data_IF_640339288127
#
_entry.id   IF_640339288127
#
_cell.length_a   1.000
_cell.length_b   1.000
_cell.length_c   1.000
_cell.angle_alpha   90.00
_cell.angle_beta   90.00
_cell.angle_gamma   90.00
#
_symmetry.space_group_name_H-M   'P 1'
#
loop_
_entity.id
_entity.type
_entity.pdbx_description
1 polymer ?
#
# COMPACT_ATOMS: atom_id res chain seq x y z
N UNK A 1 29.53 7.97 -32.74
CA UNK A 1 28.29 7.52 -33.97
C UNK A 1 27.23 6.72 -32.89
N UNK A 2 27.32 6.14 -32.33
CA UNK A 2 26.53 5.22 -31.11
C UNK A 2 25.23 6.63 -30.75
N UNK A 3 24.94 7.84 -30.30
CA UNK A 3 24.51 9.11 -29.73
C UNK A 3 23.68 9.29 -30.80
N UNK A 4 23.98 9.19 -32.24
CA UNK A 4 23.02 9.77 -33.49
C UNK A 4 21.22 8.75 -34.04
N UNK A 5 21.50 7.24 -33.45
CA UNK A 5 21.14 6.51 -33.90
C UNK A 5 19.38 6.21 -33.03
N UNK A 6 19.35 6.79 -31.85
CA UNK A 6 18.09 6.55 -30.78
C UNK A 6 17.03 7.60 -31.07
N UNK A 7 17.52 8.58 -32.10
CA UNK A 7 16.28 9.60 -31.94
C UNK A 7 15.47 9.49 -33.39
N UNK A 8 15.57 7.71 -33.86
CA UNK A 8 14.56 7.82 -35.02
C UNK A 8 13.46 6.94 -34.76
N UNK A 9 12.98 6.47 -33.32
CA UNK A 9 11.68 6.26 -33.11
C UNK A 9 10.59 6.51 -32.98
N UNK A 10 9.68 7.53 -33.76
CA UNK A 10 8.92 8.20 -33.20
C UNK A 10 7.95 7.28 -32.28
N UNK A 11 6.79 8.45 -31.67
CA UNK A 11 5.91 7.98 -30.79
C UNK A 11 5.15 6.89 -31.07
N UNK A 12 5.15 5.47 -30.40
CA UNK A 12 4.92 4.48 -30.56
C UNK A 12 3.58 4.26 -29.96
N UNK A 13 3.06 4.36 -28.31
CA UNK A 13 2.42 3.99 -27.85
C UNK A 13 1.76 5.61 -26.86
N UNK A 14 0.81 5.84 -26.58
CA UNK A 14 0.16 6.40 -25.82
C UNK A 14 -0.21 5.86 -24.61
N UNK A 15 -0.21 6.31 -23.17
CA UNK A 15 -0.49 6.13 -22.15
C UNK A 15 -1.13 6.88 -21.30
N UNK A 16 -2.14 6.56 -20.73
CA UNK A 16 -3.42 7.59 -19.57
C UNK A 16 -2.69 7.45 -18.05
N UNK A 17 -2.66 7.98 -17.26
CA UNK A 17 -1.88 7.75 -16.29
C UNK A 17 -3.36 8.36 -15.41
N UNK A 18 -4.24 7.60 -14.67
CA UNK A 18 -5.21 8.34 -13.88
C UNK A 18 -4.43 8.26 -11.96
N UNK A 19 -4.30 9.85 -11.64
CA UNK A 19 -4.05 9.43 -10.53
C UNK A 19 -2.65 10.64 -10.27
N UNK A 20 -2.35 11.30 -9.91
CA UNK A 20 -0.84 12.06 -9.45
C UNK A 20 -0.47 12.06 -7.98
N UNK A 21 -0.71 10.35 -7.65
CA UNK A 21 0.11 10.20 -6.53
C UNK A 21 1.55 10.13 -5.99
N UNK A 22 2.10 9.76 -5.15
CA UNK A 22 3.15 9.00 -4.83
C UNK A 22 3.76 8.06 -5.67
N UNK A 23 3.27 7.18 -6.08
CA UNK A 23 3.46 6.46 -6.98
C UNK A 23 4.13 6.44 -8.46
N UNK A 24 3.59 7.96 -8.95
CA UNK A 24 3.53 8.19 -10.42
C UNK A 24 4.56 8.40 -11.25
N UNK A 25 5.57 9.15 -10.19
CA UNK A 25 7.10 9.85 -10.57
C UNK A 25 7.71 8.88 -11.33
N UNK A 26 7.97 7.40 -10.76
CA UNK A 26 9.02 6.49 -11.26
C UNK A 26 8.11 5.81 -12.77
N UNK A 27 6.88 5.75 -12.59
CA UNK A 27 5.81 5.47 -13.88
C UNK A 27 6.10 6.03 -15.00
N UNK A 28 6.27 7.75 -14.90
CA UNK A 28 6.50 8.44 -15.78
C UNK A 28 7.81 8.74 -16.40
N UNK A 29 8.96 8.16 -15.36
CA UNK A 29 10.45 8.30 -15.59
C UNK A 29 10.79 6.80 -16.47
N UNK A 30 10.19 5.78 -15.93
CA UNK A 30 10.26 4.18 -16.78
C UNK A 30 9.80 4.62 -18.26
N UNK A 31 8.39 5.34 -18.28
CA UNK A 31 8.11 5.29 -19.22
C UNK A 31 7.82 5.63 -20.37
N UNK A 32 8.81 7.35 -20.10
CA UNK A 32 9.22 7.91 -20.81
C UNK A 32 10.74 8.32 -21.44
N UNK A 33 11.19 7.06 -20.76
CA UNK A 33 12.76 7.01 -21.28
C UNK A 33 13.30 7.47 -23.08
N UNK A 34 12.38 6.29 -23.85
CA UNK A 34 12.93 5.82 -24.36
C UNK A 34 12.46 6.80 -25.72
N UNK A 35 11.59 7.95 -25.72
CA UNK A 35 11.03 8.14 -26.11
C UNK A 35 9.83 7.92 -26.79
N UNK A 36 9.15 6.59 -26.95
CA UNK A 36 8.77 5.84 -27.69
C UNK A 36 7.26 5.38 -27.28
N UNK A 37 7.00 6.16 -26.07
CA UNK A 37 6.26 6.28 -25.11
C UNK A 37 5.11 7.78 -24.48
N UNK A 38 4.00 8.22 -24.87
CA UNK A 38 3.59 9.42 -24.68
C UNK A 38 2.63 9.54 -23.49
N UNK A 39 3.16 10.56 -22.41
CA UNK A 39 2.37 9.68 -21.27
C UNK A 39 1.09 11.14 -21.05
N UNK A 40 -0.65 11.11 -20.76
CA UNK A 40 -1.14 12.10 -19.91
C UNK A 40 -1.01 11.82 -18.75
N UNK A 41 -1.25 12.02 -17.56
CA UNK A 41 -1.63 12.49 -16.47
C UNK A 41 -2.49 13.23 -15.70
N UNK A 42 -3.73 12.38 -15.39
CA UNK A 42 -4.78 12.89 -15.07
C UNK A 42 -5.03 13.32 -13.56
N UNK A 43 -5.79 14.05 -12.66
CA UNK A 43 -5.84 14.26 -11.31
C UNK A 43 -6.83 15.14 -11.28
N UNK A 44 -7.78 15.64 -10.22
CA UNK A 44 -8.59 16.19 -9.69
C UNK A 44 -7.98 17.52 -9.09
N UNK A 45 -6.79 17.32 -8.55
CA UNK A 45 -6.21 17.98 -8.10
C UNK A 45 -4.94 18.71 -9.07
N UNK A 46 -5.14 20.35 -9.43
CA UNK A 46 -4.19 21.00 -10.23
C UNK A 46 -2.77 20.91 -9.72
N UNK A 47 -2.50 20.95 -8.21
CA UNK A 47 -1.25 21.27 -7.75
C UNK A 47 -0.57 19.98 -7.72
N UNK A 48 -1.13 18.95 -7.92
CA UNK A 48 -0.69 17.08 -7.73
C UNK A 48 0.54 17.88 -9.81
N UNK A 49 -0.61 18.01 -10.40
CA UNK A 49 -0.50 18.29 -11.90
C UNK A 49 1.12 19.37 -12.05
N UNK A 50 1.15 20.07 -11.56
CA UNK A 50 1.92 21.23 -11.39
C UNK A 50 2.93 20.71 -10.90
N UNK A 51 3.13 19.85 -9.74
CA UNK A 51 4.03 19.12 -9.31
C UNK A 51 4.54 18.05 -10.17
N UNK A 52 4.08 16.98 -10.69
CA UNK A 52 4.54 15.95 -11.81
C UNK A 52 5.20 16.49 -13.04
N UNK A 53 4.72 17.90 -13.87
CA UNK A 53 4.69 18.71 -14.98
C UNK A 53 5.90 19.09 -14.99
N UNK A 54 6.31 19.67 -13.50
CA UNK A 54 7.84 20.57 -13.18
C UNK A 54 8.97 19.81 -13.33
N UNK A 55 8.55 17.97 -12.90
CA UNK A 55 9.54 17.36 -12.84
C UNK A 55 9.99 16.51 -13.92
N UNK A 56 8.58 16.30 -15.23
CA UNK A 56 8.35 15.64 -16.10
C UNK A 56 8.27 16.34 -17.21
N UNK A 57 8.83 17.73 -17.92
CA UNK A 57 8.21 18.58 -18.27
C UNK A 57 7.54 18.25 -19.90
N UNK A 58 7.86 16.83 -20.59
CA UNK A 58 7.52 16.26 -21.72
C UNK A 58 6.17 15.88 -21.69
N UNK A 59 5.58 15.37 -20.43
CA UNK A 59 4.22 14.38 -20.56
C UNK A 59 2.67 15.95 -20.76
N UNK A 60 1.96 15.25 -20.67
CA UNK A 60 0.57 15.78 -21.05
C UNK A 60 0.20 15.92 -19.65
N UNK A 61 -0.56 16.85 -19.48
CA UNK A 61 -1.52 16.93 -18.15
C UNK A 61 -3.02 17.34 -18.29
N UNK A 62 -3.66 16.33 -17.40
CA UNK A 62 -5.31 16.96 -17.77
C UNK A 62 -6.04 17.31 -16.17
N UNK A 63 -6.34 18.20 -15.92
CA UNK A 63 -7.60 18.48 -14.43
C UNK A 63 -8.88 17.57 -15.01
N UNK A 64 -9.27 16.45 -14.09
CA UNK A 64 -10.24 16.15 -14.29
C UNK A 64 -10.81 15.12 -12.94
N UNK A 65 -12.29 15.43 -12.32
CA UNK A 65 -12.66 14.54 -11.71
C UNK A 65 -13.40 13.44 -12.12
N UNK A 66 -12.75 12.31 -12.13
CA UNK A 66 -13.30 11.01 -12.93
C UNK A 66 -14.43 10.57 -12.60
N UNK A 67 -15.16 10.86 -11.11
CA UNK A 67 -16.49 10.73 -10.27
C UNK A 67 -17.92 11.44 -10.99
N UNK A 68 -17.09 12.35 -11.41
CA UNK A 68 -18.22 13.63 -11.89
C UNK A 68 -17.95 14.22 -13.33
N UNK A 69 -17.56 13.44 -14.39
CA UNK A 69 -16.99 14.13 -15.81
C UNK A 69 -16.72 12.20 -16.50
N UNK A 70 -17.53 11.80 -16.98
CA UNK A 70 -17.79 10.34 -17.40
C UNK A 70 -17.03 10.09 -19.01
N UNK A 71 -17.66 11.71 -19.33
CA UNK A 71 -17.45 11.85 -20.79
C UNK A 71 -16.25 11.96 -21.22
N UNK A 72 -15.52 13.16 -20.54
CA UNK A 72 -14.29 13.40 -20.22
C UNK A 72 -13.17 12.46 -20.24
N UNK A 73 -13.15 11.25 -19.32
CA UNK A 73 -13.14 10.31 -19.01
C UNK A 73 -12.86 9.22 -20.39
N UNK A 74 -14.14 9.20 -20.79
CA UNK A 74 -14.22 8.15 -22.04
C UNK A 74 -13.20 8.54 -23.03
N UNK A 75 -13.02 10.23 -23.24
CA UNK A 75 -12.50 10.90 -24.35
C UNK A 75 -11.15 10.15 -24.63
N UNK A 76 -10.45 10.84 -22.77
CA UNK A 76 -9.48 10.13 -22.55
C UNK A 76 -8.94 9.10 -22.89
N UNK A 77 -9.82 8.21 -22.51
CA UNK A 77 -9.78 6.95 -22.60
C UNK A 77 -9.31 6.17 -24.05
N UNK A 78 -10.12 6.61 -24.79
CA UNK A 78 -10.50 6.57 -26.45
C UNK A 78 -9.29 6.87 -26.71
N UNK A 79 -8.63 7.66 -26.26
CA UNK A 79 -7.04 8.20 -27.37
C UNK A 79 -6.07 7.75 -26.75
N UNK A 80 -5.79 6.70 -25.91
CA UNK A 80 -4.54 5.94 -25.54
C UNK A 80 -4.84 4.52 -25.96
N UNK A 81 -3.71 3.55 -25.65
CA UNK A 81 -3.25 2.17 -25.79
C UNK A 81 -3.82 1.74 -24.62
N UNK A 82 -3.45 2.10 -23.37
CA UNK A 82 -3.57 1.71 -22.11
C UNK A 82 -3.37 2.36 -21.00
N UNK A 83 -4.55 2.25 -20.10
CA UNK A 83 -4.93 3.03 -18.77
C UNK A 83 -4.22 2.09 -17.82
N UNK A 84 -3.56 3.21 -17.13
CA UNK A 84 -2.54 3.13 -15.95
C UNK A 84 -2.95 3.46 -14.75
N UNK A 85 -4.24 2.72 -13.53
CA UNK A 85 -5.15 3.29 -12.69
C UNK A 85 -4.62 3.17 -11.08
N UNK A 86 -3.66 4.60 -11.06
CA UNK A 86 -3.46 4.81 -9.57
C UNK A 86 -3.68 5.91 -8.57
N UNK A 87 -5.29 5.05 -8.65
CA UNK A 87 -6.26 6.26 -8.08
C UNK A 87 -6.71 5.06 -6.61
N UNK A 88 -7.21 5.46 -5.69
CA UNK A 88 -7.96 5.11 -4.74
C UNK A 88 -8.95 3.56 -5.43
N UNK A 89 -8.47 2.55 -4.87
CA UNK A 89 -9.07 0.83 -5.64
C UNK A 89 -10.18 1.32 -5.25
N UNK A 90 -11.02 1.81 -4.36
CA UNK A 90 -12.36 1.44 -4.75
C UNK A 90 -12.96 2.88 -5.72
N UNK A 91 -12.59 3.26 -6.38
CA UNK A 91 -12.97 3.84 -7.74
C UNK A 91 -12.41 2.95 -9.03
N UNK A 92 -11.57 1.91 -8.74
CA UNK A 92 -11.88 1.10 -9.89
C UNK A 92 -12.81 1.07 -10.94
N UNK A 93 -14.21 0.22 -10.16
CA UNK A 93 -15.35 0.05 -10.40
C UNK A 93 -15.79 1.16 -12.09
N UNK A 94 -15.55 2.59 -11.54
CA UNK A 94 -15.84 3.10 -12.30
C UNK A 94 -14.72 3.45 -13.73
N UNK A 95 -13.97 2.76 -13.52
CA UNK A 95 -12.85 2.70 -14.92
C UNK A 95 -13.08 2.04 -15.82
N UNK A 96 -13.43 0.45 -15.14
CA UNK A 96 -13.13 -0.54 -15.86
C UNK A 96 -13.95 -0.82 -17.21
N UNK A 97 -15.55 -0.19 -16.72
CA UNK A 97 -16.38 -0.21 -17.61
C UNK A 97 -16.09 0.73 -19.14
N UNK A 98 -15.34 1.92 -18.81
CA UNK A 98 -14.95 2.85 -19.45
C UNK A 98 -13.69 2.34 -20.67
N UNK A 99 -13.47 1.46 -20.46
CA UNK A 99 -11.71 0.53 -20.90
C UNK A 99 -12.75 -0.07 -21.63
N UNK A 100 -13.24 -1.27 -20.56
CA UNK A 100 -14.25 -2.38 -21.49
C UNK A 100 -14.79 -1.64 -23.28
N UNK A 101 -15.92 -0.31 -22.56
CA UNK A 101 -16.57 0.27 -23.83
C UNK A 101 -15.57 0.83 -25.15
N UNK A 102 -14.43 1.23 -24.29
CA UNK A 102 -13.52 1.67 -25.56
C UNK A 102 -12.48 0.95 -25.92
N UNK A 103 -12.81 -0.62 -25.70
CA UNK A 103 -11.69 -1.85 -25.66
C UNK A 103 -10.06 -1.02 -25.71
N UNK A 104 -9.69 -0.72 -24.75
CA UNK A 104 -8.77 -0.14 -23.85
C UNK A 104 -8.09 -1.04 -23.05
N UNK A 105 -6.65 -1.35 -23.11
CA UNK A 105 -5.89 -2.17 -21.92
C UNK A 105 -5.95 -1.02 -20.61
N UNK A 106 -5.89 -1.92 -19.50
CA UNK A 106 -5.81 -1.56 -18.16
C UNK A 106 -4.92 -2.41 -17.09
N UNK A 107 -3.99 -1.27 -16.32
CA UNK A 107 -3.52 -2.07 -15.33
C UNK A 107 -3.56 -1.43 -13.83
N UNK A 108 -3.93 -1.67 -13.13
CA UNK A 108 -3.15 -1.26 -11.76
C UNK A 108 -2.54 -2.10 -10.91
N UNK A 109 -2.17 -1.39 -9.80
CA UNK A 109 -1.44 -1.88 -8.48
C UNK A 109 -2.47 -2.56 -7.52
N UNK A 110 -3.21 -2.63 -7.63
CA UNK A 110 -4.31 -3.07 -6.50
C UNK A 110 -4.66 -4.47 -6.51
N UNK A 111 -5.39 -5.31 -6.37
CA UNK A 111 -6.04 -6.44 -5.68
C UNK A 111 -7.47 -6.65 -6.52
N UNK A 112 -7.38 -7.66 -6.84
CA UNK A 112 -8.08 -7.83 -7.81
C UNK A 112 -9.57 -7.92 -6.56
N UNK A 113 -10.60 -7.05 -6.70
CA UNK A 113 -11.46 -6.88 -6.04
C UNK A 113 -12.80 -7.92 -6.67
N UNK A 114 -13.86 -8.33 -5.59
CA UNK A 114 -15.26 -9.52 -5.76
C UNK A 114 -15.69 -8.69 -7.22
N UNK A 115 -16.04 -7.47 -7.06
CA UNK A 115 -16.34 -6.65 -8.06
C UNK A 115 -15.58 -6.27 -9.79
N UNK A 116 -14.63 -5.93 -9.26
CA UNK A 116 -13.74 -6.59 -10.73
C UNK A 116 -13.89 -7.64 -11.28
N UNK A 117 -13.53 -8.82 -10.07
CA UNK A 117 -13.34 -10.37 -10.90
C UNK A 117 -14.74 -10.86 -11.76
N UNK A 118 -16.38 -9.76 -11.19
CA UNK A 118 -17.69 -10.47 -11.82
C UNK A 118 -17.06 -9.70 -13.34
N UNK A 119 -16.28 -9.06 -13.53
CA UNK A 119 -16.55 -8.36 -15.38
C UNK A 119 -15.70 -9.07 -16.02
N UNK A 120 -14.88 -10.39 -15.39
CA UNK A 120 -13.98 -11.05 -16.30
C UNK A 120 -14.60 -10.95 -17.84
N UNK A 121 -15.47 -11.40 -17.97
CA UNK A 121 -16.32 -12.43 -19.06
C UNK A 121 -16.13 -10.84 -20.12
N UNK A 122 -16.91 -9.57 -19.58
CA UNK A 122 -16.78 -8.28 -20.54
C UNK A 122 -15.52 -8.40 -21.10
N UNK A 123 -14.12 -8.16 -19.94
CA UNK A 123 -12.96 -8.09 -20.06
C UNK A 123 -12.46 -8.30 -21.64
N UNK A 124 -12.40 -10.08 -21.50
CA UNK A 124 -12.38 -11.30 -22.38
C UNK A 124 -13.00 -10.71 -23.84
N UNK A 125 -14.48 -10.58 -23.63
CA UNK A 125 -15.19 -10.20 -24.69
C UNK A 125 -14.74 -8.73 -25.52
N UNK A 126 -14.35 -8.37 -24.74
CA UNK A 126 -13.81 -6.50 -25.47
C UNK A 126 -12.59 -6.98 -25.84
N UNK A 127 -11.81 -8.05 -25.54
CA UNK A 127 -10.47 -8.49 -26.15
C UNK A 127 -9.33 -7.62 -25.78
N UNK A 128 -9.49 -7.10 -24.10
CA UNK A 128 -8.61 -6.16 -23.30
C UNK A 128 -7.72 -7.35 -23.10
N UNK A 129 -6.76 -6.85 -22.27
CA UNK A 129 -5.72 -7.20 -20.83
C UNK A 129 -5.86 -6.29 -20.00
N UNK A 130 -6.26 -7.02 -18.78
CA UNK A 130 -6.34 -5.77 -17.31
C UNK A 130 -5.39 -6.25 -16.31
N UNK A 131 -4.20 -6.27 -16.31
CA UNK A 131 -3.25 -6.31 -15.74
C UNK A 131 -3.55 -5.69 -14.42
N UNK A 132 -3.44 -7.13 -12.89
CA UNK A 132 -3.56 -6.13 -11.60
C UNK A 132 -2.43 -6.79 -10.79
N UNK A 133 -2.85 -6.16 -9.60
CA UNK A 133 -1.76 -6.67 -8.43
C UNK A 133 0.13 -6.87 -8.97
N UNK A 134 0.45 -5.25 -9.80
CA UNK A 134 1.71 -5.27 -10.29
C UNK A 134 2.42 -4.47 -9.69
N UNK A 135 2.14 -3.94 -8.41
CA UNK A 135 2.66 -3.31 -7.39
C UNK A 135 4.24 -3.87 -6.78
N UNK A 136 4.15 -3.58 -5.33
CA UNK A 136 5.18 -4.29 -4.35
C UNK A 136 4.16 -5.67 -3.58
N UNK A 137 3.17 -4.93 -2.75
CA UNK A 137 2.47 -5.68 -1.78
C UNK A 137 0.73 -5.64 -2.10
N UNK A 138 0.27 -5.76 -3.02
CA UNK A 138 0.50 -6.93 -4.07
C UNK A 138 1.27 -6.50 -5.25
N UNK A 139 2.20 -7.72 -5.48
CA UNK A 139 2.96 -7.52 -6.88
C UNK A 139 4.72 -8.45 -6.87
N UNK A 140 5.65 -7.66 -6.45
CA UNK A 140 6.83 -8.02 -5.75
C UNK A 140 6.54 -9.64 -5.29
N UNK A 141 6.19 -9.44 -4.16
CA UNK A 141 5.82 -10.32 -2.89
C UNK A 141 4.95 -11.55 -3.86
N UNK A 142 4.25 -11.18 -4.67
CA UNK A 142 3.71 -12.49 -5.73
C UNK A 142 4.79 -13.54 -6.27
N UNK A 143 5.26 -12.54 -7.03
CA UNK A 143 6.30 -12.83 -8.15
C UNK A 143 7.02 -14.02 -7.08
N UNK A 144 8.36 -13.24 -6.46
CA UNK A 144 9.02 -13.84 -5.21
C UNK A 144 8.53 -15.19 -4.48
N UNK A 145 7.56 -15.07 -4.28
CA UNK A 145 6.85 -16.27 -3.72
C UNK A 145 7.10 -17.31 -4.90
N UNK A 146 6.21 -17.16 -5.96
CA UNK A 146 5.65 -17.75 -7.20
C UNK A 146 6.94 -18.60 -7.85
N UNK A 147 8.50 -17.46 -7.82
CA UNK A 147 9.38 -18.14 -8.26
C UNK A 147 9.99 -18.99 -7.58
N UNK A 148 10.66 -18.54 -6.02
CA UNK A 148 10.25 -20.03 -5.12
C UNK A 148 9.79 -21.03 -5.08
N UNK A 149 8.65 -21.00 -5.09
CA UNK A 149 7.57 -22.17 -5.23
C UNK A 149 7.71 -23.09 -6.49
N UNK A 150 7.72 -22.37 -7.78
CA UNK A 150 8.02 -22.97 -9.08
C UNK A 150 9.13 -23.96 -9.29
N UNK A 151 10.41 -23.38 -8.49
CA UNK A 151 11.59 -24.02 -8.57
C UNK A 151 11.34 -25.13 -7.60
N UNK A 152 10.70 -24.83 -6.55
CA UNK A 152 10.68 -25.92 -5.41
C UNK A 152 9.96 -27.35 -5.81
N UNK A 153 9.03 -26.77 -6.60
CA UNK A 153 8.06 -27.91 -7.45
C UNK A 153 8.23 -28.80 -8.37
N UNK A 154 8.77 -27.41 -9.24
CA UNK A 154 9.97 -28.63 -10.24
C UNK A 154 11.15 -29.48 -9.62
N UNK A 155 11.50 -29.55 -8.36
CA UNK A 155 12.26 -30.44 -7.54
C UNK A 155 11.93 -31.33 -7.03
N UNK A 156 10.57 -31.35 -7.11
CA UNK A 156 9.53 -32.31 -6.43
C UNK A 156 9.57 -31.95 -5.08
N UNK A 157 10.01 -30.98 -4.76
CA UNK A 157 9.19 -30.77 -3.09
C UNK A 157 8.39 -29.63 -2.82
N UNK A 158 7.32 -29.93 -1.41
CA UNK A 158 6.42 -29.09 -0.89
C UNK A 158 6.57 -28.27 0.11
N UNK A 159 5.70 -27.53 -0.38
CA UNK A 159 5.48 -26.15 0.67
C UNK A 159 4.62 -26.73 1.38
N UNK A 160 5.66 -26.75 2.99
CA UNK A 160 4.78 -26.58 4.55
C UNK A 160 4.29 -25.81 5.34
N UNK A 161 5.01 -24.90 4.79
CA UNK A 161 4.81 -23.54 5.97
C UNK A 161 5.12 -22.10 4.82
N UNK A 162 4.19 -21.39 4.85
CA UNK A 162 4.86 -19.95 4.55
C UNK A 162 4.08 -18.85 5.33
N UNK A 163 5.14 -17.67 5.17
CA UNK A 163 4.76 -16.32 5.64
C UNK A 163 5.35 -15.36 4.80
N UNK A 164 4.75 -14.25 4.78
CA UNK A 164 5.10 -13.30 4.15
C UNK A 164 5.04 -12.00 4.49
N UNK A 165 5.81 -11.20 4.96
CA UNK A 165 5.55 -9.65 5.90
C UNK A 165 6.04 -8.89 5.21
N UNK A 166 5.49 -7.90 4.85
CA UNK A 166 6.56 -6.88 4.41
C UNK A 166 5.54 -5.42 5.13
N UNK A 167 6.64 -4.13 4.98
CA UNK A 167 6.46 -2.99 5.42
C UNK A 167 7.45 -2.01 4.75
N UNK A 168 6.27 -1.00 4.35
CA UNK A 168 6.96 0.02 3.77
C UNK A 168 7.16 0.98 4.99
N UNK A 169 8.38 1.47 5.47
CA UNK A 169 8.57 2.28 6.75
C UNK A 169 9.89 3.52 6.52
N UNK A 170 9.93 4.36 7.42
CA UNK A 170 11.06 5.10 7.00
C UNK A 170 11.92 4.58 7.59
N UNK A 171 13.33 5.21 6.65
CA UNK A 171 14.63 4.62 7.19
C UNK A 171 15.04 5.24 8.91
N UNK A 172 15.48 3.59 9.21
CA UNK A 172 15.56 3.67 10.93
C UNK A 172 16.00 5.08 11.28
N UNK A 173 17.10 5.98 10.89
CA UNK A 173 17.58 7.35 11.36
C UNK A 173 16.43 8.86 10.76
N UNK A 174 15.36 7.98 10.59
CA UNK A 174 13.94 9.04 10.43
C UNK A 174 12.85 8.28 10.30
N UNK A 175 12.82 6.99 11.41
CA UNK A 175 11.64 7.13 12.37
C UNK A 175 11.84 7.11 14.19
N UNK A 176 12.23 8.61 13.98
CA UNK A 176 11.88 9.22 15.33
C UNK A 176 11.07 10.18 15.60
N UNK A 177 9.91 9.76 15.23
CA UNK A 177 8.18 9.89 16.01
C UNK A 177 7.64 9.05 16.56
N UNK A 178 6.58 9.78 17.17
CA UNK A 178 5.36 8.55 17.92
C UNK A 178 5.15 7.26 17.40
N UNK A 179 4.88 7.50 16.12
CA UNK A 179 4.43 5.83 15.29
C UNK A 179 5.68 5.33 15.01
N UNK A 180 6.58 5.85 15.05
CA UNK A 180 8.21 5.39 14.17
C UNK A 180 7.99 5.06 13.06
N UNK A 181 6.56 5.93 12.37
CA UNK A 181 6.26 5.77 10.98
C UNK A 181 6.81 7.14 10.06
N UNK A 182 6.56 7.31 8.84
CA UNK A 182 5.73 8.22 7.94
C UNK A 182 5.52 8.04 6.29
N UNK A 183 4.13 8.39 5.73
CA UNK A 183 3.36 8.12 4.95
C UNK A 183 4.33 8.31 3.78
N UNK A 184 4.45 7.36 3.28
CA UNK A 184 5.29 7.59 1.56
C UNK A 184 3.80 6.73 0.51
N UNK A 185 2.83 7.03 0.90
CA UNK A 185 1.46 6.76 0.13
C UNK A 185 0.24 7.25 1.00
N UNK A 186 -0.96 7.17 0.62
CA UNK A 186 -2.47 7.69 1.26
C UNK A 186 -2.01 7.62 2.82
N UNK A 187 -2.46 8.44 3.81
CA UNK A 187 -2.33 8.41 5.21
C UNK A 187 -3.69 7.19 5.29
N UNK A 188 -4.69 7.76 4.67
CA UNK A 188 -6.29 7.53 5.27
C UNK A 188 -5.85 5.91 4.64
N UNK A 189 -5.76 5.59 3.50
CA UNK A 189 -5.46 3.58 3.06
C UNK A 189 -4.79 3.24 4.30
N UNK A 190 -3.35 3.91 4.36
CA UNK A 190 -2.98 3.47 5.38
C UNK A 190 -3.41 2.93 6.66
N UNK A 191 -3.61 3.64 7.04
CA UNK A 191 -4.74 3.95 8.62
C UNK A 191 -5.79 2.47 8.96
N UNK A 192 -6.55 2.60 7.73
CA UNK A 192 -7.91 1.64 7.36
C UNK A 192 -7.29 0.59 7.73
N UNK A 193 -5.82 0.34 6.92
CA UNK A 193 -5.05 -1.40 7.61
C UNK A 193 -5.55 -1.95 8.48
N UNK A 194 -4.87 -0.85 9.42
CA UNK A 194 -4.81 -1.23 10.98
C UNK A 194 -6.19 -2.01 11.66
N UNK A 195 -7.15 -1.58 10.58
CA UNK A 195 -8.98 -2.13 10.82
C UNK A 195 -9.52 -2.60 10.71
N UNK A 196 -8.44 -3.40 9.86
CA UNK A 196 -9.11 -5.01 9.11
C UNK A 196 -8.79 -5.67 9.75
N UNK A 197 -9.91 -6.78 9.39
CA UNK A 197 -9.46 -8.39 10.55
C UNK A 197 -8.77 -8.69 9.64
N UNK A 198 -8.27 -10.14 10.18
CA UNK A 198 -7.42 -11.00 9.35
C UNK A 198 -7.92 -12.45 9.83
N UNK A 199 -7.77 -13.96 8.82
CA UNK A 199 -7.77 -14.56 8.45
C UNK A 199 -6.75 -15.53 8.16
N UNK A 200 -6.27 -16.30 8.79
CA UNK A 200 -5.03 -17.23 8.88
C UNK A 200 -5.12 -18.83 8.58
N UNK A 201 -3.67 -19.27 8.30
CA UNK A 201 -3.46 -20.68 8.70
C UNK A 201 -2.28 -21.22 9.86
N UNK A 202 -2.35 -21.01 11.35
CA UNK A 202 -0.98 -21.14 11.69
C UNK A 202 -1.35 -22.72 12.45
N UNK A 203 0.21 -23.25 12.55
CA UNK A 203 0.09 -24.53 13.14
C UNK A 203 0.50 -24.15 14.70
N UNK A 204 0.15 -25.35 15.57
CA UNK A 204 0.02 -25.51 16.69
C UNK A 204 -0.81 -27.19 17.16
N UNK A 205 -1.39 -27.60 16.51
CA UNK A 205 -2.62 -28.60 16.37
C UNK A 205 -3.27 -28.51 15.14
N UNK A 206 -2.91 -29.27 13.72
CA UNK A 206 -3.89 -29.75 12.56
C UNK A 206 -4.49 -28.16 12.05
N UNK A 207 -3.96 -27.70 11.29
CA UNK A 207 -4.70 -26.40 10.45
C UNK A 207 -6.06 -25.44 11.09
N UNK A 208 -5.79 -25.26 12.58
CA UNK A 208 -7.07 -24.13 12.73
C UNK A 208 -6.62 -22.84 11.90
N UNK A 209 -7.69 -22.87 11.40
CA UNK A 209 -8.26 -21.25 10.97
C UNK A 209 -8.00 -20.01 11.99
N UNK A 210 -7.37 -19.62 12.16
CA UNK A 210 -7.57 -18.37 13.33
C UNK A 210 -8.05 -16.96 12.87
N UNK A 211 -9.27 -16.58 12.97
CA UNK A 211 -9.92 -15.31 12.41
C UNK A 211 -9.59 -14.11 13.69
N UNK A 212 -9.60 -13.23 13.04
CA UNK A 212 -9.23 -12.12 13.80
C UNK A 212 -10.45 -10.94 13.68
N UNK A 213 -11.53 -10.61 14.14
CA UNK A 213 -12.60 -9.23 13.61
C UNK A 213 -12.44 -8.26 13.39
N UNK A 214 -12.48 -7.63 12.23
CA UNK A 214 -12.28 -6.00 12.26
C UNK A 214 -12.89 -4.99 13.16
N UNK A 215 -11.91 -3.94 13.30
CA UNK A 215 -12.14 -2.69 14.44
C UNK A 215 -10.90 -2.83 15.50
N UNK A 216 -10.35 -3.34 15.17
CA UNK A 216 -8.82 -3.18 16.16
C UNK A 216 -8.11 -3.94 16.74
N UNK A 217 -8.61 -5.16 16.54
CA UNK A 217 -8.59 -6.57 17.23
C UNK A 217 -7.06 -7.21 16.83
N UNK A 218 -6.49 -6.60 15.48
CA UNK A 218 -5.29 -7.24 14.95
C UNK A 218 -4.44 -6.47 15.63
N UNK A 219 -4.73 -5.33 16.34
CA UNK A 219 -3.17 -4.66 16.70
C UNK A 219 -2.73 -5.82 18.52
N UNK A 220 -3.81 -6.47 18.80
CA UNK A 220 -3.44 -7.29 19.98
C UNK A 220 -2.96 -8.56 19.60
N UNK A 221 -2.59 -8.51 18.18
CA UNK A 221 -1.73 -10.05 17.70
C UNK A 221 -0.63 -9.43 17.11
N UNK A 222 0.19 -8.63 17.23
CA UNK A 222 1.47 -8.36 17.27
C UNK A 222 2.55 -9.05 17.62
N UNK A 223 3.49 -9.14 16.91
CA UNK A 223 4.76 -10.27 17.56
C UNK A 223 5.95 -9.75 17.10
N UNK A 224 7.14 -9.98 17.87
CA UNK A 224 8.33 -9.52 17.35
C UNK A 224 8.94 -10.36 16.25
N UNK A 225 9.23 -9.65 15.05
CA UNK A 225 9.98 -9.85 14.17
C UNK A 225 11.99 -10.60 14.40
N UNK A 226 11.98 -11.27 14.63
CA UNK A 226 13.78 -11.68 15.35
C UNK A 226 14.22 -12.01 13.96
N UNK A 227 13.73 -12.45 12.93
CA UNK A 227 14.33 -12.90 12.07
C UNK A 227 15.06 -12.01 11.08
N UNK A 228 14.45 -10.49 10.68
CA UNK A 228 15.47 -9.32 10.40
C UNK A 228 16.29 -8.97 11.34
N UNK A 229 17.34 -9.84 11.48
CA UNK A 229 18.74 -8.97 12.52
C UNK A 229 19.11 -7.40 12.15
N UNK A 230 19.35 -6.28 12.76
CA UNK A 230 19.57 -5.18 12.68
C UNK A 230 18.67 -4.24 12.70
N UNK A 231 16.95 -4.94 12.53
CA UNK A 231 15.89 -3.78 12.71
C UNK A 231 14.98 -4.14 14.01
N UNK A 232 14.31 -3.42 14.49
CA UNK A 232 13.35 -3.48 15.79
C UNK A 232 11.68 -3.68 15.45
N UNK A 233 11.33 -4.80 14.83
CA UNK A 233 10.34 -5.15 14.24
C UNK A 233 9.74 -5.32 15.11
N UNK A 234 8.31 -5.80 14.51
CA UNK A 234 6.72 -5.83 14.79
C UNK A 234 6.52 -6.19 13.47
N UNK A 235 5.19 -7.42 13.76
CA UNK A 235 4.33 -7.74 12.36
C UNK A 235 3.73 -8.25 12.89
N UNK A 236 2.03 -8.17 12.08
CA UNK A 236 1.08 -8.75 12.83
C UNK A 236 0.16 -9.24 11.31
N UNK A 237 -0.66 -10.34 11.41
CA UNK A 237 -1.61 -11.12 9.69
C UNK A 237 -1.88 -9.43 9.22
N UNK A 238 -2.40 -10.08 7.83
CA UNK A 238 -2.99 -9.19 7.08
C UNK A 238 -4.26 -9.68 6.38
N UNK A 239 -5.59 -9.14 6.29
CA UNK A 239 -6.61 -9.66 5.69
C UNK A 239 -6.62 -10.96 5.73
N UNK A 240 -7.03 -12.05 3.78
CA UNK A 240 -7.11 -13.19 3.65
C UNK A 240 -6.13 -13.68 3.52
N UNK A 241 -5.27 -14.86 4.39
CA UNK A 241 -3.93 -15.29 3.83
C UNK A 241 -4.53 -16.81 3.49
N UNK A 242 -5.75 -17.44 3.36
CA UNK A 242 -6.37 -18.68 3.47
C UNK A 242 -6.71 -18.79 1.83
N UNK A 243 -7.04 -17.35 1.24
CA UNK A 243 -7.53 -17.65 -0.12
C UNK A 243 -6.15 -17.87 -1.13
N UNK A 244 -4.89 -17.78 -0.62
CA UNK A 244 -3.62 -18.03 -1.31
C UNK A 244 -3.61 -19.22 -1.10
N UNK A 245 -3.95 -20.15 -0.43
CA UNK A 245 -3.62 -21.97 -0.70
C UNK A 245 -4.60 -22.54 -2.01
N UNK A 246 -5.37 -22.06 -2.76
CA UNK A 246 -5.89 -21.99 -3.75
C UNK A 246 -4.86 -21.64 -5.06
N UNK A 247 -4.65 -20.37 -4.77
CA UNK A 247 -3.62 -19.46 -5.94
C UNK A 247 -2.62 -19.68 -5.96
N UNK A 248 -1.74 -20.32 -4.85
CA UNK A 248 -0.34 -20.67 -4.35
C UNK A 248 0.06 -22.20 -5.19
N UNK A 249 -1.32 -23.07 -4.72
CA UNK A 249 -1.56 -24.27 -4.91
C UNK A 249 -0.88 -24.79 -3.48
N UNK A 250 -1.04 -24.64 -2.48
CA UNK A 250 -0.32 -24.92 -1.03
C UNK A 250 -1.00 -26.15 -0.52
N UNK A 251 -0.89 -27.39 -0.99
CA UNK A 251 -2.35 -28.66 -0.75
C UNK A 251 -1.06 -29.11 0.74
N UNK A 252 0.06 -28.68 0.69
CA UNK A 252 0.44 -29.74 2.02
C UNK A 252 1.13 -28.64 3.02
N UNK A 253 0.33 -27.45 3.27
CA UNK A 253 0.91 -26.30 3.58
C UNK A 253 -0.29 -25.90 4.76
N UNK A 254 0.44 -26.29 6.40
CA UNK A 254 -0.33 -26.23 7.35
C UNK A 254 0.09 -24.95 8.07
N UNK A 255 0.53 -23.50 7.68
CA UNK A 255 1.11 -22.56 8.24
C UNK A 255 0.94 -21.54 6.83
N UNK A 256 -0.05 -20.48 6.54
CA UNK A 256 -0.23 -19.44 5.83
C UNK A 256 -0.36 -18.30 6.39
N UNK A 257 0.34 -17.50 6.22
CA UNK A 257 0.06 -16.18 7.24
C UNK A 257 0.85 -15.19 5.77
N UNK A 258 0.13 -14.24 5.82
CA UNK A 258 0.53 -12.97 5.05
C UNK A 258 0.59 -11.79 6.09
N UNK A 259 1.36 -11.03 6.29
CA UNK A 259 1.51 -10.13 7.09
C UNK A 259 2.01 -8.39 7.13
N UNK A 260 1.98 -7.75 7.83
CA UNK A 260 2.32 -6.41 7.59
C UNK A 260 3.73 -5.98 8.78
N UNK A 261 4.50 -5.76 8.23
CA UNK A 261 5.62 -4.97 9.66
C UNK A 261 5.75 -3.75 9.94
N UNK A 262 6.31 -3.21 10.96
CA UNK A 262 6.54 -1.90 11.61
C UNK A 262 7.28 -1.92 12.71
N UNK A 263 7.54 -0.87 13.03
CA UNK A 263 8.89 -0.64 14.09
C UNK A 263 7.97 -1.08 15.22
N UNK A 264 8.49 -1.43 16.53
CA UNK A 264 8.13 -1.92 17.86
C UNK A 264 7.44 -0.54 18.22
N UNK A 265 6.45 -0.85 18.60
CA UNK A 265 5.89 -0.13 19.78
C UNK A 265 4.57 0.94 19.20
N UNK A 266 4.67 0.58 17.61
CA UNK A 266 3.87 0.94 16.46
C UNK A 266 1.86 0.46 16.60
N UNK A 267 1.72 -0.82 16.90
CA UNK A 267 0.73 -1.23 17.15
C UNK A 267 -0.26 -0.65 18.62
N UNK A 268 0.99 -0.56 19.90
CA UNK A 268 0.58 0.23 20.94
C UNK A 268 -0.28 1.37 20.84
N UNK A 269 0.33 2.41 20.32
CA UNK A 269 0.18 3.62 19.88
C UNK A 269 -1.25 3.88 19.41
N UNK A 270 -1.04 2.86 18.11
CA UNK A 270 -2.65 2.66 17.41
C UNK A 270 -3.34 2.23 18.29
N UNK A 271 -3.31 1.14 18.80
CA UNK A 271 -4.43 0.63 20.22
C UNK A 271 -5.07 1.52 20.55
N UNK A 272 -4.05 2.46 21.00
CA UNK A 272 -4.41 3.58 22.16
C UNK A 272 -5.39 4.50 21.45
N UNK A 273 -4.59 4.77 20.17
CA UNK A 273 -6.13 5.62 19.55
C UNK A 273 -7.54 5.18 19.20
N UNK A 274 -7.55 3.93 18.94
CA UNK A 274 -8.56 3.00 18.65
C UNK A 274 -9.37 3.27 19.85
N UNK A 275 -9.17 2.87 21.26
CA UNK A 275 -9.77 2.90 22.31
C UNK A 275 -10.30 4.36 22.50
N UNK A 276 -9.18 5.43 22.64
CA UNK A 276 -9.60 6.83 21.90
C UNK A 276 -10.69 7.02 21.52
N UNK A 277 -10.92 6.70 20.55
CA UNK A 277 -12.12 6.67 19.37
C UNK A 277 -11.89 7.45 17.84
N UNK A 278 -10.60 8.12 18.19
CA UNK A 278 -9.72 8.82 16.98
C UNK A 278 -10.07 7.73 15.43
N UNK A 279 -10.13 6.75 15.84
CA UNK A 279 -10.26 5.84 14.69
C UNK A 279 -11.58 5.22 14.25
N UNK A 280 -12.51 6.09 14.61
CA UNK A 280 -13.77 5.79 13.90
C UNK A 280 -14.02 6.73 12.99
N UNK A 281 -14.62 5.83 12.57
CA UNK A 281 -14.96 6.36 10.69
C UNK A 281 -16.22 7.04 10.61
N UNK A 282 -17.52 6.72 11.67
CA UNK A 282 -18.99 7.42 11.55
C UNK A 282 -18.91 8.32 11.01
N UNK A 283 -19.55 9.30 10.71
CA UNK A 283 -20.08 10.80 9.91
C UNK A 283 -20.08 11.06 11.66
N UNK A 284 -19.62 12.22 11.67
CA UNK A 284 -19.85 13.24 13.09
C UNK A 284 -20.02 14.51 12.87
N UNK A 285 -21.75 14.80 12.57
CA UNK A 285 -21.74 16.52 12.35
C UNK A 285 -20.82 17.74 12.61
N UNK A 286 -20.53 17.22 14.27
CA UNK A 286 -19.59 18.82 14.54
C UNK A 286 -18.09 18.38 14.09
N UNK A 287 -17.84 17.27 13.22
CA UNK A 287 -16.36 17.56 12.78
C UNK A 287 -16.46 17.95 11.11
N UNK A 288 -17.85 18.27 10.55
CA UNK A 288 -17.92 18.56 9.71
C UNK A 288 -17.08 19.55 8.69
N UNK A 289 -16.72 19.68 7.52
CA UNK A 289 -15.99 20.56 6.69
C UNK A 289 -16.33 21.95 6.76
N UNK A 290 -17.74 21.74 7.19
CA UNK A 290 -18.27 22.99 6.92
C UNK A 290 -18.63 23.99 8.27
N UNK A 291 -17.87 22.97 9.28
CA UNK A 291 -18.04 23.29 10.87
C UNK A 291 -16.54 24.91 10.68
N UNK A 292 -16.97 25.65 11.95
CA UNK A 292 -16.04 26.62 12.05
C UNK A 292 -14.28 25.64 12.58
N UNK A 293 -13.04 26.44 12.68
CA UNK A 293 -12.12 25.50 13.01
C UNK A 293 -11.96 25.61 14.37
N UNK A 294 -11.54 24.50 14.74
CA UNK A 294 -11.11 24.38 15.99
C UNK A 294 -10.40 23.60 16.09
N UNK A 295 -9.15 23.65 18.11
CA UNK A 295 -8.55 23.47 18.58
C UNK A 295 -8.66 21.74 18.66
N UNK A 296 -7.39 21.06 18.41
CA UNK A 296 -7.33 19.78 18.31
C UNK A 296 -8.18 19.08 20.10
N UNK A 297 -8.27 19.91 21.00
CA UNK A 297 -8.37 19.46 23.07
C UNK A 297 -9.36 19.61 21.89
N UNK A 298 -10.47 20.40 21.42
CA UNK A 298 -12.10 20.84 20.70
C UNK A 298 -12.69 19.53 20.35
N UNK A 299 -11.04 19.03 19.37
CA UNK A 299 -11.60 17.77 18.18
C UNK A 299 -12.03 16.69 19.68
N UNK A 300 -10.77 16.42 20.87
CA UNK A 300 -10.60 15.45 21.64
C UNK A 300 -11.91 15.26 22.68
N UNK A 301 -12.50 16.29 22.97
CA UNK A 301 -13.62 16.24 23.51
C UNK A 301 -14.90 15.99 22.97
N UNK A 302 -14.98 16.59 21.42
CA UNK A 302 -15.84 15.46 20.85
C UNK A 302 -15.83 13.96 20.13
N UNK A 303 -14.74 13.75 20.17
CA UNK A 303 -14.53 12.21 19.94
C UNK A 303 -15.26 11.01 20.96
N UNK A 304 -14.31 12.12 22.14
CA UNK A 304 -14.67 10.88 23.93
C UNK A 304 -15.88 10.68 23.87
N UNK A 305 -17.07 11.36 23.06
CA UNK A 305 -18.28 10.51 23.29
C UNK A 305 -19.68 10.96 24.32
N UNK A 306 -18.46 10.95 25.50
CA UNK A 306 -18.33 11.49 26.92
C UNK A 306 -17.34 12.23 27.54
N UNK A 307 -17.67 13.42 27.39
CA UNK A 307 -18.21 14.40 28.94
C UNK A 307 -19.53 14.33 28.90
N UNK A 308 -20.06 13.30 29.42
CA UNK A 308 -21.49 13.39 29.67
C UNK A 308 -21.16 13.76 31.05
N UNK A 309 -21.70 15.02 31.01
CA UNK A 309 -22.18 16.15 32.15
C UNK A 309 -21.15 15.62 33.95
N UNK A 310 -20.75 14.69 33.79
CA UNK A 310 -20.60 14.52 35.36
C UNK A 310 -18.96 14.19 35.60
N UNK A 311 -17.68 14.75 34.83
CA UNK A 311 -16.59 14.78 34.56
C UNK A 311 -16.06 16.45 34.47
N UNK A 312 -16.53 17.36 35.24
CA UNK A 312 -16.81 17.25 36.87
C UNK A 312 -17.54 18.65 36.95
N UNK A 313 -18.55 18.87 38.22
CA UNK A 313 -19.32 20.41 38.26
C UNK A 313 -17.63 20.97 38.51
N UNK A 314 -16.91 21.61 37.09
CA UNK A 314 -16.06 22.75 37.08
C UNK A 314 -16.27 23.02 35.50
N UNK A 315 -17.15 24.05 35.74
CA UNK A 315 -16.39 25.55 34.81
C UNK A 315 -16.39 25.64 33.65
N UNK A 316 -16.20 27.02 33.05
CA UNK A 316 -16.33 26.82 31.69
C UNK A 316 -14.38 27.33 31.19
N UNK A 317 -13.62 26.72 31.94
CA UNK A 317 -12.26 26.16 31.76
C UNK A 317 -11.77 24.97 32.00
N UNK A 318 -11.79 24.19 31.01
CA UNK A 318 -10.99 22.62 30.80
C UNK A 318 -9.86 23.17 30.54
N UNK A 319 -9.05 22.38 31.39
CA UNK A 319 -7.65 22.89 31.42
C UNK A 319 -7.21 21.37 30.49
N UNK A 320 -6.19 21.60 29.60
CA UNK A 320 -5.29 20.34 28.81
C UNK A 320 -5.02 19.61 29.47
N UNK A 321 -4.33 19.52 30.80
CA UNK A 321 -4.36 18.87 32.30
C UNK A 321 -5.29 17.70 32.62
N UNK A 322 -6.50 18.10 32.51
CA UNK A 322 -7.84 17.67 32.89
C UNK A 322 -7.71 16.51 31.93
N UNK A 323 -7.94 17.19 30.66
CA UNK A 323 -8.09 15.82 29.47
C UNK A 323 -6.92 15.02 29.42
N UNK A 324 -5.67 15.42 29.85
CA UNK A 324 -4.20 13.96 29.74
C UNK A 324 -4.84 13.31 30.89
N UNK A 325 -5.46 13.61 32.07
CA UNK A 325 -5.52 12.93 33.03
C UNK A 325 -6.66 11.63 32.48
N UNK A 326 -7.40 12.81 32.21
CA UNK A 326 -8.50 11.69 32.07
C UNK A 326 -7.80 10.62 30.58
N UNK A 327 -7.46 10.71 29.48
CA UNK A 327 -6.61 9.64 28.53
C UNK A 327 -5.91 9.28 29.42
N UNK A 328 -4.97 9.43 30.41
CA UNK A 328 -4.17 8.36 31.21
C UNK A 328 -5.02 7.28 31.54
N UNK A 329 -6.20 7.92 32.84
CA UNK A 329 -6.72 6.92 33.64
C UNK A 329 -7.42 5.76 32.45
N UNK A 330 -7.88 6.19 31.01
CA UNK A 330 -8.97 5.62 30.21
C UNK A 330 -8.15 4.50 29.37
N UNK A 331 -6.95 5.11 29.10
CA UNK A 331 -5.97 4.18 28.00
C UNK A 331 -5.54 3.05 28.94
N UNK A 332 -5.38 3.56 30.52
CA UNK A 332 -4.62 2.43 31.37
C UNK A 332 -3.25 1.70 30.78
N UNK A 333 -2.68 2.24 29.96
CA UNK A 333 -1.99 1.94 29.13
C UNK A 333 -0.05 2.53 30.01
N UNK A 334 0.98 1.58 29.51
CA UNK A 334 2.51 2.15 29.99
C UNK A 334 2.46 4.03 29.78
N UNK A 335 3.58 4.29 30.37
CA UNK A 335 3.19 6.05 30.51
C UNK A 335 4.04 6.31 28.96
N UNK A 336 5.42 5.48 28.50
CA UNK A 336 5.92 5.58 27.43
C UNK A 336 4.49 5.03 26.25
N UNK A 337 3.77 4.94 26.20
CA UNK A 337 2.65 4.88 25.45
C UNK A 337 1.74 5.67 25.35
N UNK A 338 1.32 6.00 26.53
CA UNK A 338 0.13 7.62 26.15
C UNK A 338 1.15 8.69 26.54
N UNK A 339 2.22 9.17 26.42
CA UNK A 339 2.96 10.16 25.94
C UNK A 339 3.57 10.21 24.20
N UNK A 340 3.56 8.84 24.18
CA UNK A 340 3.60 8.74 22.80
C UNK A 340 2.45 9.40 22.22
N UNK A 341 1.31 9.17 22.23
CA UNK A 341 -0.04 9.09 22.04
C UNK A 341 0.19 11.29 22.11
N UNK A 342 -0.12 11.42 23.12
CA UNK A 342 -0.28 13.05 23.71
C UNK A 342 0.95 13.56 22.62
N UNK A 343 2.02 13.29 22.62
CA UNK A 343 3.19 13.78 21.47
C UNK A 343 2.65 14.28 19.80
N UNK A 344 1.57 13.05 20.01
CA UNK A 344 1.12 13.77 18.33
C UNK A 344 0.04 14.60 18.13
N UNK A 345 -0.02 15.75 19.06
CA UNK A 345 -0.58 16.99 19.00
C UNK A 345 -2.07 16.97 19.10
N UNK A 346 -2.75 15.59 19.82
CA UNK A 346 -4.11 15.26 19.71
C UNK A 346 -5.34 16.25 20.65
N UNK A 347 -3.92 17.38 21.47
CA UNK A 347 -4.45 17.76 22.33
C UNK A 347 -3.72 19.47 22.21
N UNK A 348 -3.41 19.61 20.48
CA UNK A 348 -2.79 20.92 20.10
C UNK A 348 -3.85 21.91 20.40
N UNK A 349 -2.99 23.41 20.41
CA UNK A 349 -4.15 24.64 19.97
C UNK A 349 -4.34 24.64 18.54
N UNK A 350 -3.01 24.10 17.92
CA UNK A 350 -3.38 24.43 16.13
C UNK A 350 -4.72 23.64 16.26
N UNK A 351 -5.29 24.81 14.86
CA UNK A 351 -6.83 24.11 14.22
C UNK A 351 -6.58 22.98 13.91
N UNK A 352 -7.45 22.18 13.69
CA UNK A 352 -7.63 20.76 12.65
C UNK A 352 -8.48 21.10 11.48
N UNK A 353 -8.09 20.37 11.02
CA UNK A 353 -8.93 20.57 9.34
C UNK A 353 -10.34 19.27 9.56
N UNK A 354 -11.07 19.34 9.93
CA UNK A 354 -12.39 18.63 10.23
C UNK A 354 -12.65 18.03 8.81
N UNK A 355 -12.50 16.66 8.81
CA UNK A 355 -13.14 15.72 7.74
C UNK A 355 -14.10 15.25 7.63
N UNK A 356 -15.21 15.53 8.52
CA UNK A 356 -16.34 14.83 8.83
C UNK A 356 -16.83 13.62 9.85
N UNK A 357 -15.25 12.86 9.58
CA UNK A 357 -14.98 12.13 11.17
C UNK A 357 -14.48 11.99 11.92
N UNK A 358 -13.70 11.67 13.16
CA UNK A 358 -12.61 11.41 13.92
C UNK A 358 -11.66 10.71 12.53
N UNK A 359 -11.43 9.78 12.08
CA UNK A 359 -10.25 9.37 11.35
C UNK A 359 -9.88 9.78 10.46
N UNK A 360 -11.05 10.46 9.48
CA UNK A 360 -10.56 11.47 7.86
C UNK A 360 -9.65 12.73 9.15
N UNK A 361 -10.29 12.92 9.94
CA UNK A 361 -9.62 14.22 10.71
C UNK A 361 -8.28 14.20 11.08
N UNK A 362 -8.21 12.91 11.73
CA UNK A 362 -6.66 12.74 12.27
C UNK A 362 -5.62 11.96 11.55
N UNK A 363 -6.56 11.67 9.68
CA UNK A 363 -5.15 11.06 8.51
C UNK A 363 -5.08 12.24 7.97
N UNK A 364 -5.36 13.47 7.75
CA UNK A 364 -5.17 14.36 7.49
C UNK A 364 -3.91 15.40 8.44
N UNK A 365 -4.45 15.53 9.84
CA UNK A 365 -3.08 15.64 10.62
C UNK A 365 -2.12 14.62 10.40
N UNK A 366 -2.20 13.26 10.94
CA UNK A 366 -0.78 12.62 10.14
C UNK A 366 -0.07 13.05 9.13
N UNK A 367 -0.96 12.98 7.69
CA UNK A 367 -0.67 13.76 6.53
C UNK A 367 0.49 14.89 6.66
N UNK A 368 0.22 15.77 7.36
CA UNK A 368 1.22 16.79 7.77
C UNK A 368 2.16 16.50 8.97
N UNK A 369 1.99 16.01 9.58
CA UNK A 369 3.41 15.69 10.78
C UNK A 369 4.31 14.97 10.58
N UNK A 370 3.82 13.42 9.79
CA UNK A 370 4.32 12.36 8.99
C UNK A 370 4.43 12.44 7.73
N UNK A 371 4.77 13.78 7.25
CA UNK A 371 5.69 13.93 5.80
C UNK A 371 7.13 13.39 5.98
N UNK A 372 7.69 13.44 4.96
CA UNK A 372 8.99 13.03 4.53
C UNK A 372 9.51 14.28 4.32
N UNK A 373 10.47 14.98 4.88
CA UNK A 373 11.51 15.28 4.81
C UNK A 373 12.30 15.82 3.23
N UNK A 374 12.60 16.87 2.92
CA UNK A 374 12.90 16.64 1.87
C UNK A 374 14.48 15.79 0.99
N UNK A 375 15.10 15.31 2.27
CA UNK A 375 16.51 14.69 2.15
C UNK A 375 16.26 13.13 2.80
N UNK A 376 14.82 13.33 3.60
CA UNK A 376 14.65 11.73 4.07
C UNK A 376 14.52 10.58 3.06
N UNK A 377 14.92 9.38 3.58
CA UNK A 377 14.33 8.27 2.77
C UNK A 377 13.45 7.12 3.55
N UNK A 378 12.45 6.71 2.78
CA UNK A 378 11.68 5.61 3.17
C UNK A 378 12.81 4.16 3.50
N UNK A 379 12.18 2.96 3.14
CA UNK A 379 12.64 1.97 3.57
C UNK A 379 11.75 0.42 3.13
N UNK A 380 12.10 -0.20 2.50
CA UNK A 380 11.05 -1.26 1.95
C UNK A 380 12.07 -2.62 2.45
N UNK A 381 11.16 -3.30 3.75
CA UNK A 381 11.48 -4.29 4.03
C UNK A 381 10.70 -5.76 3.98
N UNK A 382 10.92 -6.86 2.85
CA UNK A 382 9.88 -7.97 2.90
C UNK A 382 10.67 -8.87 3.31
N UNK A 383 10.19 -10.03 3.98
CA UNK A 383 10.70 -11.21 3.95
C UNK A 383 9.88 -12.14 4.20
N UNK A 384 10.33 -13.27 3.19
CA UNK A 384 9.36 -14.84 3.01
C UNK A 384 9.72 -15.81 3.63
N UNK A 385 9.47 -16.40 4.77
CA UNK A 385 9.55 -17.62 5.38
C UNK A 385 8.84 -19.16 4.65
N UNK A 386 9.80 -19.62 3.75
CA UNK A 386 9.05 -20.94 3.12
C UNK A 386 9.64 -22.19 3.25
N UNK A 387 8.79 -23.24 4.41
CA UNK A 387 8.87 -24.43 4.63
C UNK A 387 8.90 -25.28 3.86
N UNK A 388 9.90 -26.14 3.38
CA UNK A 388 10.20 -26.66 2.20
C UNK A 388 10.29 -28.74 2.81
N UNK A 389 9.48 -29.14 2.59
CA UNK A 389 9.92 -30.90 2.53
C UNK A 389 10.20 -31.83 1.14
N UNK A 390 11.71 -31.52 1.36
CA UNK A 390 12.10 -32.53 -0.02
C UNK A 390 11.36 -33.74 -0.09
N UNK A 391 11.60 -34.94 -1.63
CA UNK A 391 11.32 -36.41 -1.44
C UNK A 391 11.95 -36.95 -0.65
N UNK A 392 13.24 -37.17 -0.29
CA UNK A 392 14.33 -37.67 0.55
C UNK A 392 13.81 -37.22 2.09
N UNK A 393 12.57 -36.47 2.79
CA UNK A 393 11.96 -36.00 3.89
C UNK A 393 13.16 -34.72 4.81
N UNK A 394 13.82 -34.48 3.89
CA UNK A 394 15.22 -33.42 4.27
C UNK A 394 13.98 -31.82 4.64
N UNK A 395 13.91 -31.32 5.87
CA UNK A 395 13.27 -30.35 5.66
C UNK A 395 14.12 -28.87 5.44
N UNK A 396 13.89 -27.72 5.12
CA UNK A 396 14.26 -26.66 4.61
C UNK A 396 13.90 -25.28 5.28
N UNK A 397 14.31 -24.26 5.30
CA UNK A 397 13.62 -22.83 5.30
C UNK A 397 14.10 -22.33 4.77
N UNK A 398 13.59 -21.98 3.44
CA UNK A 398 14.22 -20.77 2.75
C UNK A 398 13.49 -19.25 3.09
N UNK A 399 14.45 -18.90 2.74
CA UNK A 399 13.94 -17.02 3.61
C UNK A 399 14.53 -16.32 2.52
N UNK A 400 13.35 -15.62 1.59
CA UNK A 400 13.69 -14.63 0.89
C UNK A 400 13.32 -13.05 1.44
N UNK A 401 14.55 -12.07 0.74
CA UNK A 401 14.37 -10.97 1.43
C UNK A 401 14.71 -9.90 0.58
N UNK A 402 13.67 -8.70 0.73
CA UNK A 402 13.67 -7.64 -0.41
C UNK A 402 14.22 -6.32 1.37
N UNK A 403 14.98 -5.97 0.59
CA UNK A 403 15.67 -4.65 1.57
C UNK A 403 15.85 -3.70 0.67
N UNK A 404 14.96 -2.27 0.52
CA UNK A 404 15.17 -1.90 -0.67
C UNK A 404 15.27 -0.47 0.09
N UNK A 405 16.03 0.56 -0.26
CA UNK A 405 16.30 1.95 1.28
C UNK A 405 15.95 2.83 -0.50
N UNK A 406 15.09 4.31 0.26
CA UNK A 406 14.88 5.11 -0.64
C UNK A 406 16.05 6.08 -1.22
N UNK A 407 16.25 6.87 -2.26
CA UNK A 407 17.24 7.91 -2.67
C UNK A 407 16.38 9.34 -2.03
N UNK A 408 17.29 10.03 -1.02
CA UNK A 408 16.67 11.20 -0.44
C UNK A 408 17.08 12.22 -1.52
N UNK A 409 16.79 13.24 -1.59
CA UNK A 409 16.89 13.94 -1.97
C UNK A 409 16.39 14.06 -3.41
N UNK A 410 15.41 12.92 -3.85
CA UNK A 410 14.70 12.66 -5.24
C UNK A 410 13.72 13.26 -5.09
N UNK A 411 12.40 13.49 -3.90
CA UNK A 411 11.10 13.55 -3.76
C UNK A 411 10.17 12.15 -3.62
N UNK A 412 9.53 12.90 -3.74
CA UNK A 412 8.27 11.16 -4.08
C UNK A 412 9.09 10.46 -5.47
N UNK A 413 9.85 10.72 -6.12
CA UNK A 413 10.23 9.26 -7.49
C UNK A 413 11.40 8.81 -6.55
N UNK A 414 11.94 9.32 -5.52
CA UNK A 414 13.24 8.54 -4.75
C UNK A 414 12.81 7.61 -3.55
N UNK A 415 11.57 7.44 -3.51
CA UNK A 415 11.21 7.25 -1.96
C UNK A 415 11.27 5.12 -2.73
N UNK A 416 11.83 4.35 -1.70
CA UNK A 416 11.61 2.67 -1.94
C UNK A 416 10.26 2.35 -2.45
N UNK A 417 9.07 3.11 -1.98
CA UNK A 417 7.57 2.77 -1.97
C UNK A 417 7.26 2.78 -3.57
N UNK A 418 7.65 4.50 -3.73
CA UNK A 418 7.11 4.42 -4.83
C UNK A 418 7.72 4.16 -6.00
N UNK A 419 8.70 3.97 -5.94
CA UNK A 419 9.71 2.89 -6.82
C UNK A 419 9.11 1.19 -7.30
N UNK A 420 9.24 0.86 -6.02
CA UNK A 420 8.73 -0.75 -5.84
C UNK A 420 7.17 -0.73 -6.00
N UNK A 421 6.69 0.15 -6.57
CA UNK A 421 4.77 -0.05 -6.21
C UNK A 421 5.03 0.30 -8.41
N UNK A 422 6.10 1.65 -8.44
CA UNK A 422 6.07 2.26 -9.73
C UNK A 422 6.51 1.28 -10.77
N UNK A 423 7.98 0.82 -10.60
CA UNK A 423 8.55 -0.04 -11.94
C UNK A 423 7.98 -1.14 -12.01
N UNK A 424 7.29 -1.96 -11.41
CA UNK A 424 6.92 -3.26 -11.93
C UNK A 424 5.84 -2.84 -12.46
N UNK A 425 4.86 -1.98 -12.36
CA UNK A 425 3.55 -1.39 -13.00
C UNK A 425 4.25 -0.89 -14.57
N UNK A 426 4.92 -0.45 -14.51
CA UNK A 426 5.41 0.22 -15.39
C UNK A 426 6.39 -0.75 -16.81
N UNK A 427 7.11 -1.39 -16.19
CA UNK A 427 7.47 -2.80 -16.97
C UNK A 427 6.28 -3.66 -17.24
N UNK A 428 5.42 -3.72 -16.78
CA UNK A 428 4.42 -4.76 -17.38
C UNK A 428 3.25 -4.00 -17.88
N UNK A 429 3.45 -3.21 -17.79
CA UNK A 429 2.36 -1.59 -18.83
C UNK A 429 3.53 -1.86 -20.25
N UNK A 430 5.07 -1.75 -20.69
CA UNK A 430 5.43 -2.01 -21.86
C UNK A 430 5.59 -3.25 -22.15
N UNK A 431 5.20 -4.52 -21.28
CA UNK A 431 5.23 -5.60 -21.86
C UNK A 431 3.71 -5.74 -22.60
N UNK A 432 2.68 -5.41 -22.29
CA UNK A 432 1.46 -5.12 -22.48
C UNK A 432 1.12 -4.76 -24.12
N UNK A 433 1.92 -3.58 -24.10
CA UNK A 433 1.67 -2.39 -25.05
C UNK A 433 2.86 -3.17 -26.20
N UNK A 434 4.25 -3.57 -26.20
CA UNK A 434 4.80 -4.69 -27.00
C UNK A 434 4.29 -6.17 -27.03
N UNK A 435 3.46 -6.52 -26.71
CA UNK A 435 2.66 -8.17 -27.13
C UNK A 435 3.56 -9.01 -26.42
N UNK A 436 4.11 -8.79 -25.29
CA UNK A 436 4.52 -9.78 -24.55
C UNK A 436 3.63 -10.63 -23.67
N UNK A 437 3.12 -9.40 -23.10
CA UNK A 437 1.74 -10.42 -21.92
C UNK A 437 0.41 -10.43 -23.03
N UNK A 438 0.14 -11.96 -24.00
CA UNK A 438 -0.69 -12.30 -24.89
C UNK A 438 -2.01 -12.24 -24.36
N UNK A 439 -2.23 -12.91 -23.14
CA UNK A 439 -3.76 -13.02 -22.38
C UNK A 439 -4.79 -12.02 -22.20
N UNK A 440 -5.66 -12.54 -22.93
CA UNK A 440 -6.67 -11.55 -22.69
C UNK A 440 -7.51 -11.72 -21.10
N UNK A 441 -8.37 -10.92 -20.75
CA UNK A 441 -8.92 -10.59 -19.25
C UNK A 441 -8.25 -10.33 -18.70
N UNK A 442 -8.22 -10.83 -17.06
CA UNK A 442 -7.74 -10.32 -15.98
C UNK A 442 -6.31 -10.97 -16.26
N UNK A 443 -5.18 -10.37 -16.00
CA UNK A 443 -3.55 -10.87 -15.66
C UNK A 443 -2.95 -10.75 -14.59
N UNK A 444 -2.88 -11.96 -13.69
CA UNK A 444 -1.98 -11.39 -12.30
C UNK A 444 -0.52 -11.92 -12.55
N UNK A 445 0.50 -11.64 -11.33
CA UNK A 445 1.58 -12.03 -11.72
C UNK A 445 2.03 -13.57 -11.11
N UNK A 446 1.12 -14.42 -11.33
CA UNK A 446 1.64 -15.51 -11.45
C UNK A 446 1.97 -16.92 -12.05
N UNK A 447 1.81 -16.67 -13.43
CA UNK A 447 2.68 -16.91 -14.54
C UNK A 447 3.99 -16.89 -14.88
N UNK A 448 4.85 -17.66 -14.53
CA UNK A 448 6.63 -17.65 -15.10
C UNK A 448 6.51 -16.82 -16.10
N UNK A 449 5.41 -16.89 -17.43
CA UNK A 449 6.10 -15.67 -18.32
C UNK A 449 5.80 -14.55 -18.29
N UNK A 450 4.53 -13.79 -17.40
CA UNK A 450 4.80 -12.33 -16.48
C UNK A 450 5.57 -12.47 -15.16
N UNK A 451 5.82 -12.90 -14.56
CA UNK A 451 6.83 -12.42 -13.07
C UNK A 451 8.22 -13.00 -13.40
N UNK A 452 8.80 -13.97 -14.43
CA UNK A 452 10.26 -13.91 -14.60
C UNK A 452 10.74 -12.75 -15.69
N UNK A 453 10.08 -12.50 -16.33
CA UNK A 453 10.72 -10.88 -17.08
C UNK A 453 10.85 -9.70 -16.09
N UNK A 454 9.47 -9.22 -15.61
CA UNK A 454 9.60 -8.32 -14.32
C UNK A 454 10.64 -8.52 -13.63
N UNK A 455 10.88 -9.70 -12.95
CA UNK A 455 11.28 -9.60 -11.59
C UNK A 455 13.68 -9.37 -12.57
N UNK A 456 13.52 -10.11 -13.96
CA UNK A 456 14.35 -9.60 -14.55
C UNK A 456 15.21 -8.48 -14.65
N UNK A 457 13.73 -7.41 -14.97
CA UNK A 457 13.77 -6.02 -15.77
C UNK A 457 14.10 -5.33 -14.01
N UNK A 458 13.40 -5.76 -13.12
CA UNK A 458 13.51 -4.89 -11.70
C UNK A 458 14.73 -5.06 -11.34
N UNK A 459 15.54 -6.51 -11.00
CA UNK A 459 17.18 -5.99 -10.70
C UNK A 459 17.92 -5.12 -12.09
N UNK A 460 17.75 -4.84 -13.05
CA UNK A 460 18.95 -3.46 -13.40
C UNK A 460 18.41 -2.44 -13.41
N UNK A 461 16.85 -2.24 -12.37
CA UNK A 461 16.81 -1.29 -11.91
C UNK A 461 17.20 -0.96 -10.38
N UNK A 462 18.10 -1.88 -9.61
CA UNK A 462 18.52 -1.94 -8.27
C UNK A 462 17.47 -2.40 -7.53
N UNK A 463 16.25 -3.39 -7.78
CA UNK A 463 15.50 -3.97 -7.03
C UNK A 463 15.67 -5.51 -7.34
N UNK A 464 16.12 -6.02 -6.15
CA UNK A 464 16.92 -7.59 -6.28
C UNK A 464 16.58 -7.94 -4.85
N UNK A 465 15.43 -9.59 -4.74
CA UNK A 465 15.43 -10.43 -3.79
C UNK A 465 16.55 -10.89 -3.14
N UNK A 466 17.56 -11.42 -2.46
CA UNK A 466 17.97 -12.32 -1.88
C UNK A 466 17.72 -13.87 -1.01
N UNK A 467 18.23 -14.84 -1.50
CA UNK A 467 17.45 -15.65 -1.24
C UNK A 467 19.05 -16.58 -0.12
N UNK A 468 18.33 -16.77 1.09
CA UNK A 468 19.53 -18.11 1.83
C UNK A 468 18.57 -19.49 2.18
N UNK A 469 19.06 -20.53 2.57
CA UNK A 469 18.37 -21.67 2.70
C UNK A 469 18.87 -22.21 4.49
N UNK A 470 18.49 -22.60 5.20
CA UNK A 470 18.31 -23.34 6.29
C UNK A 470 17.91 -24.62 6.70
N UNK A 471 18.83 -25.58 7.29
CA UNK A 471 18.26 -27.12 7.33
C UNK A 471 17.42 -26.56 8.55
N UNK A 472 16.05 -27.44 8.68
CA UNK A 472 15.25 -27.52 9.92
C UNK A 472 15.21 -29.08 10.49
#
# INVERSE_FOLDING_TARGET
>A
MRKQKEAANGVKHKVLILGAGFVVPPIIGYLTRDGDIKVTVVSNLMSDLESVKKTYPNISVKQLNILQDTEGLGKLVAEHDLVMSMIPWKFHAQVFPVCIQHKKHILTASYLSPTLRAMEQQIKDAGITAVMEVGLDPGIDHMLTMECFDETYAKGGKIISYESYTGGLPAPEYADNPLRYKFSWSPEAAMTTVLNGAIYLEDGKVGLVKEIPPGGALMDHAHEMNDLVGFNLEGYPNRDSISYKDIYKLKDCHTVIRGTLRYKGFTKVIKALINLGFMDQNPNDKLAPSCPPMSWVCVALIIFKEVTCVVLGLDPKISVAAVEAAIRKKLNMPEETVQAVLTLGILGEKKAKLCGNPFSTLSVHFADIMAYGPNERDLIVMSHQIGVEWPDKRRELKTVRLVIYGEGGKGRGGLAMSRTVGLPASIAARMVLNGEIKQKGFVLPFAPEVYKPILERLKKEGIEASETTTTL
#
